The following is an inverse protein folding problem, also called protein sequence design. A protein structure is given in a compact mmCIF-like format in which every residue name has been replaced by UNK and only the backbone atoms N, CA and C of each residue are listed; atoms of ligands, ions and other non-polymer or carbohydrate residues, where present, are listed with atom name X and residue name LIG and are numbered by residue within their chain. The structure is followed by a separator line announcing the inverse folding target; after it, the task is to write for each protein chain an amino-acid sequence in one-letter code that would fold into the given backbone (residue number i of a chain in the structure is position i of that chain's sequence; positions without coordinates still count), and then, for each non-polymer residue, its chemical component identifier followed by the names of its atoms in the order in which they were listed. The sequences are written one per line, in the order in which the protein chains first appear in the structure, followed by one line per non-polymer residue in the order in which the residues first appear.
data_IF_598383168151
#
_entry.id   IF_598383168151
#
_cell.length_a   1.000
_cell.length_b   1.000
_cell.length_c   1.000
_cell.angle_alpha   90.00
_cell.angle_beta   90.00
_cell.angle_gamma   90.00
#
_symmetry.space_group_name_H-M   'P 1'
#
loop_
_entity.id
_entity.type
_entity.pdbx_description
1 polymer ?
#
# COMPACT_ATOMS: atom_id res chain seq x y z
N UNK A 1 26.06 63.24 7.62
CA UNK A 1 26.52 61.97 7.53
C UNK A 1 24.68 61.62 7.59
N UNK A 2 24.80 60.42 6.34
CA UNK A 2 23.18 60.01 5.94
C UNK A 2 23.06 59.22 6.44
N UNK A 3 21.92 58.71 7.93
CA UNK A 3 21.84 57.67 8.04
C UNK A 3 20.71 56.81 7.18
N UNK A 4 21.74 56.09 6.63
CA UNK A 4 20.76 55.03 5.64
C UNK A 4 19.84 54.25 6.78
N UNK A 5 18.97 54.13 6.87
CA UNK A 5 17.81 53.63 7.77
C UNK A 5 17.62 51.98 6.78
N UNK A 6 18.19 51.28 7.83
CA UNK A 6 17.77 49.82 7.95
C UNK A 6 16.18 48.97 6.90
N UNK A 7 15.66 49.48 6.02
CA UNK A 7 15.06 49.39 5.00
C UNK A 7 14.71 47.66 4.76
N UNK A 8 15.82 46.86 4.74
CA UNK A 8 16.45 45.31 4.53
C UNK A 8 15.68 44.96 5.22
N UNK A 9 15.94 45.12 6.97
CA UNK A 9 15.02 44.53 7.69
C UNK A 9 13.21 44.13 7.96
N UNK A 10 12.69 45.41 7.58
CA UNK A 10 11.31 45.35 7.71
C UNK A 10 10.69 44.37 6.36
N UNK A 11 11.47 44.71 5.20
CA UNK A 11 10.86 43.79 4.31
C UNK A 11 11.15 42.11 4.20
N UNK A 12 12.54 41.46 4.98
CA UNK A 12 12.55 40.24 5.49
C UNK A 12 11.86 39.95 6.09
N UNK A 13 11.13 40.85 7.66
CA UNK A 13 9.89 40.45 8.97
C UNK A 13 9.09 39.90 8.01
N UNK A 14 8.58 40.82 7.15
CA UNK A 14 7.36 40.76 6.39
C UNK A 14 7.19 39.55 5.33
N UNK A 15 8.49 39.49 4.51
CA UNK A 15 8.21 37.67 4.17
C UNK A 15 8.70 36.61 4.90
N UNK A 16 9.64 36.78 5.94
CA UNK A 16 8.86 35.38 7.20
C UNK A 16 7.80 35.26 7.65
N UNK A 17 7.13 36.48 7.75
CA UNK A 17 5.50 36.44 8.28
C UNK A 17 4.43 35.89 7.24
N UNK A 18 4.62 36.32 6.14
CA UNK A 18 4.14 35.78 4.83
C UNK A 18 4.31 34.13 4.83
N UNK A 19 5.98 33.60 4.99
CA UNK A 19 5.68 32.70 4.18
C UNK A 19 5.06 31.30 6.02
N UNK A 20 5.49 32.07 6.79
CA UNK A 20 4.82 31.27 8.10
C UNK A 20 3.66 31.27 8.01
N UNK A 21 2.74 32.18 7.27
CA UNK A 21 1.19 32.24 7.52
C UNK A 21 0.72 31.62 6.37
N UNK A 22 1.83 30.95 5.20
CA UNK A 22 1.37 30.02 3.69
C UNK A 22 1.57 29.03 4.80
N UNK A 23 2.76 28.47 5.18
CA UNK A 23 3.21 27.28 6.04
C UNK A 23 1.62 26.90 7.05
N UNK A 24 1.55 27.53 7.90
CA UNK A 24 0.17 27.45 8.74
C UNK A 24 -1.18 27.03 7.84
N UNK A 25 -1.61 27.97 6.85
CA UNK A 25 -2.87 27.69 5.95
C UNK A 25 -2.66 25.84 5.16
N UNK A 26 -1.41 25.75 4.64
CA UNK A 26 -1.09 24.56 4.32
C UNK A 26 -1.27 23.22 4.93
N UNK A 27 -0.57 23.84 6.18
CA UNK A 27 -0.96 22.62 7.19
C UNK A 27 -2.32 22.15 7.85
N UNK A 28 -3.45 23.64 7.55
CA UNK A 28 -4.37 23.76 7.91
C UNK A 28 -5.24 22.84 6.95
N UNK A 29 -5.03 22.83 5.29
CA UNK A 29 -5.59 21.83 4.37
C UNK A 29 -4.98 20.46 4.22
N UNK A 30 -3.96 20.29 4.72
CA UNK A 30 -3.76 18.72 5.16
C UNK A 30 -4.02 17.74 6.24
N UNK A 31 -4.80 19.03 6.99
CA UNK A 31 -5.18 18.38 8.79
C UNK A 31 -7.06 17.97 7.75
N UNK A 32 -7.58 19.04 7.09
CA UNK A 32 -8.91 18.91 6.44
C UNK A 32 -8.87 17.60 5.71
N UNK A 33 -7.54 17.60 4.79
CA UNK A 33 -8.01 16.65 3.91
C UNK A 33 -7.82 15.34 4.50
N UNK A 34 -6.98 15.20 5.39
CA UNK A 34 -6.72 13.68 6.31
C UNK A 34 -8.24 13.44 6.83
N UNK A 35 -8.86 14.54 7.36
CA UNK A 35 -10.39 14.25 8.47
C UNK A 35 -11.46 14.02 7.37
N UNK A 36 -11.07 14.44 5.98
CA UNK A 36 -12.14 14.19 5.25
C UNK A 36 -11.85 12.28 4.63
N UNK A 37 -10.92 12.49 4.13
CA UNK A 37 -9.96 10.76 3.92
C UNK A 37 -10.40 9.91 4.95
N UNK A 38 -10.34 9.72 6.21
CA UNK A 38 -10.70 9.28 7.54
C UNK A 38 -12.14 9.16 7.79
N UNK A 39 -12.75 10.22 7.44
CA UNK A 39 -14.17 10.09 7.25
C UNK A 39 -15.11 9.65 6.28
N UNK A 40 -14.32 9.12 5.37
CA UNK A 40 -14.91 8.59 4.34
C UNK A 40 -15.40 7.72 4.42
N UNK A 41 -16.86 7.26 3.93
CA UNK A 41 -17.62 6.16 3.63
C UNK A 41 -16.94 4.88 3.29
N UNK A 42 -15.80 5.36 1.73
CA UNK A 42 -14.82 4.09 1.52
C UNK A 42 -13.96 3.41 2.32
N UNK A 43 -13.37 4.62 3.20
CA UNK A 43 -12.11 4.14 4.02
C UNK A 43 -11.60 3.29 4.79
N UNK A 44 -12.70 2.47 5.16
CA UNK A 44 -12.78 1.11 6.13
C UNK A 44 -12.35 0.37 4.92
N UNK A 45 -13.21 0.25 3.47
CA UNK A 45 -12.51 -0.71 2.51
C UNK A 45 -11.11 -0.91 1.81
N UNK A 46 -11.04 0.81 1.56
CA UNK A 46 -9.76 0.72 1.44
C UNK A 46 -8.92 0.81 2.42
N UNK A 47 -8.31 0.39 3.56
CA UNK A 47 -7.65 0.04 4.01
C UNK A 47 -7.79 -1.13 4.64
N UNK A 48 -8.83 -1.99 4.16
CA UNK A 48 -9.28 -3.83 4.06
C UNK A 48 -8.46 -4.36 2.91
N UNK A 49 -8.42 -3.52 1.96
CA UNK A 49 -7.68 -4.08 0.62
C UNK A 49 -6.65 -3.78 0.57
N UNK A 50 -5.90 -2.66 1.19
CA UNK A 50 -4.50 -2.40 1.21
C UNK A 50 -3.62 -3.62 2.11
N UNK A 51 -4.47 -3.81 3.11
CA UNK A 51 -4.20 -4.93 4.24
C UNK A 51 -3.64 -6.26 3.49
N UNK A 52 -5.07 -6.52 2.67
CA UNK A 52 -4.64 -7.91 2.10
C UNK A 52 -3.57 -8.03 1.04
N UNK A 53 -3.57 -6.83 0.33
CA UNK A 53 -2.46 -7.13 -0.76
C UNK A 53 -1.58 -7.08 -0.15
N UNK A 54 -0.87 -6.48 1.62
CA UNK A 54 0.01 -6.55 2.14
C UNK A 54 0.42 -8.26 2.42
N UNK A 55 -0.65 -8.95 3.12
CA UNK A 55 -0.54 -10.37 3.60
C UNK A 55 0.32 -11.22 2.34
N UNK A 56 -0.18 -10.83 1.16
CA UNK A 56 0.15 -11.89 -0.47
C UNK A 56 2.06 -11.22 0.10
N UNK A 57 1.98 -9.96 0.20
CA UNK A 57 3.24 -10.11 -0.06
C UNK A 57 4.58 -10.44 0.92
N UNK A 58 4.21 -10.43 2.52
CA UNK A 58 4.37 -10.97 3.42
C UNK A 58 4.22 -12.77 3.66
N UNK A 59 4.14 -13.41 2.41
CA UNK A 59 4.11 -14.81 2.76
C UNK A 59 3.12 -15.86 3.45
N UNK A 60 2.37 -14.87 4.40
CA UNK A 60 1.04 -15.56 5.00
C UNK A 60 0.10 -15.97 4.34
N UNK A 61 0.37 -16.80 3.56
CA UNK A 61 -0.92 -18.01 2.10
C UNK A 61 -1.16 -18.98 3.25
N UNK A 62 -0.76 -19.59 4.52
CA UNK A 62 -1.37 -20.42 4.87
C UNK A 62 -2.54 -20.10 6.04
N UNK A 63 -3.04 -18.81 6.73
CA UNK A 63 -3.88 -18.33 7.69
C UNK A 63 -4.79 -18.48 6.25
N UNK A 64 -6.10 -19.44 7.04
CA UNK A 64 -7.07 -20.01 6.13
C UNK A 64 -8.12 -18.24 6.16
N UNK A 65 -7.93 -18.18 4.99
CA UNK A 65 -8.89 -16.82 4.54
C UNK A 65 -10.13 -16.82 4.79
N UNK A 66 -10.79 -15.70 5.80
CA UNK A 66 -12.54 -15.90 6.21
C UNK A 66 -12.43 -14.70 4.85
N UNK A 67 -12.68 -15.26 3.66
CA UNK A 67 -12.68 -14.74 2.20
C UNK A 67 -14.09 -14.09 2.10
N UNK A 68 -14.39 -13.29 2.66
CA UNK A 68 -15.51 -12.46 2.79
C UNK A 68 -15.81 -11.97 0.76
N UNK A 69 -16.35 -13.16 0.04
CA UNK A 69 -16.29 -12.85 -1.52
C UNK A 69 -17.27 -11.50 -1.36
N UNK A 70 -17.63 -11.51 -0.41
CA UNK A 70 -18.70 -10.18 -0.40
C UNK A 70 -18.39 -9.25 -0.75
N UNK A 71 -17.16 -8.64 -0.29
CA UNK A 71 -16.72 -7.32 0.02
C UNK A 71 -15.99 -7.15 -1.88
N UNK A 72 -15.33 -7.87 -2.36
CA UNK A 72 -15.01 -8.13 -3.81
C UNK A 72 -16.18 -7.89 -4.74
N UNK A 73 -17.59 -8.47 -4.97
CA UNK A 73 -18.26 -8.48 -5.33
C UNK A 73 -19.39 -6.94 -5.28
N UNK A 74 -18.89 -6.22 -4.03
CA UNK A 74 -19.69 -5.00 -3.73
C UNK A 74 -18.83 -3.94 -4.64
N UNK A 75 -17.58 -4.04 -4.83
CA UNK A 75 -16.30 -3.02 -5.30
C UNK A 75 -16.55 -3.74 -7.05
N UNK A 76 -16.75 -4.87 -7.59
CA UNK A 76 -17.31 -4.87 -8.82
C UNK A 76 -18.38 -4.90 -9.15
N UNK A 77 -19.62 -4.80 -8.07
CA UNK A 77 -20.82 -4.11 -8.67
C UNK A 77 -21.37 -2.77 -8.71
N UNK A 78 -20.20 -1.78 -8.39
CA UNK A 78 -19.66 -0.33 -8.00
C UNK A 78 -18.97 0.33 -9.37
N UNK A 79 -18.05 -0.74 -9.85
CA UNK A 79 -17.21 -0.87 -10.75
C UNK A 79 -18.29 -0.78 -12.39
N UNK A 80 -18.99 -1.57 -12.03
CA UNK A 80 -19.76 -2.62 -13.39
C UNK A 80 -20.97 -0.91 -13.63
N UNK A 81 -21.33 -0.41 -12.74
CA UNK A 81 -22.31 0.14 -12.33
C UNK A 81 -22.08 2.14 -12.69
N UNK A 82 -20.88 2.12 -13.40
CA UNK A 82 -20.14 3.40 -14.01
C UNK A 82 -20.40 3.58 -15.53
N UNK A 83 -21.33 2.64 -16.50
CA UNK A 83 -21.85 2.89 -17.72
C UNK A 83 -23.68 3.25 -17.58
N UNK A 84 -23.81 4.46 -16.70
CA UNK A 84 -24.62 5.00 -17.41
C UNK A 84 -24.62 6.26 -16.88
N UNK A 85 -24.84 7.45 -17.31
CA UNK A 85 -25.45 8.78 -16.66
C UNK A 85 -25.66 9.59 -15.92
N UNK A 86 -24.66 9.23 -15.10
CA UNK A 86 -24.67 10.43 -13.64
C UNK A 86 -22.87 11.27 -13.84
N UNK A 87 -23.41 11.83 -14.64
CA UNK A 87 -22.15 13.71 -14.70
C UNK A 87 -22.46 14.56 -13.66
N UNK A 88 -21.58 14.62 -13.06
CA UNK A 88 -22.30 16.10 -12.21
C UNK A 88 -21.62 15.40 -10.86
N UNK A 89 -21.29 15.59 -10.15
CA UNK A 89 -20.61 16.05 -8.83
C UNK A 89 -19.92 14.40 -7.80
N UNK A 90 -19.26 13.63 -8.17
CA UNK A 90 -18.31 13.10 -7.14
C UNK A 90 -17.29 14.03 -6.65
N UNK A 91 -17.00 14.14 -5.61
CA UNK A 91 -15.76 14.80 -5.12
C UNK A 91 -14.25 13.98 -5.74
N UNK A 92 -13.36 14.84 -5.93
CA UNK A 92 -11.89 14.38 -6.70
C UNK A 92 -11.88 12.97 -6.07
N UNK A 93 -11.67 13.06 -4.35
CA UNK A 93 -11.65 11.93 -2.89
C UNK A 93 -12.50 11.03 -3.31
N UNK A 94 -13.92 11.31 -3.97
CA UNK A 94 -14.43 10.06 -4.20
C UNK A 94 -13.95 8.91 -5.29
N UNK A 95 -13.58 9.80 -6.57
CA UNK A 95 -13.08 8.67 -7.22
C UNK A 95 -11.68 8.42 -6.97
N UNK A 96 -10.77 9.32 -6.52
CA UNK A 96 -9.41 8.43 -5.67
C UNK A 96 -9.55 7.45 -4.96
N UNK A 97 -10.83 7.30 -3.64
CA UNK A 97 -11.06 6.34 -3.42
C UNK A 97 -11.40 4.84 -3.80
N UNK A 98 -12.34 4.84 -4.83
CA UNK A 98 -12.40 4.02 -5.59
C UNK A 98 -11.72 3.56 -6.82
N UNK A 99 -11.10 4.23 -7.18
CA UNK A 99 -9.68 3.88 -8.07
C UNK A 99 -8.70 3.40 -7.26
N UNK A 100 -8.23 3.82 -6.08
CA UNK A 100 -7.10 3.24 -5.15
C UNK A 100 -7.62 1.52 -4.41
N UNK A 101 -9.09 1.49 -4.06
CA UNK A 101 -9.35 0.11 -4.32
C UNK A 101 -9.17 -1.16 -5.16
N UNK A 102 -9.52 -0.46 -6.46
CA UNK A 102 -10.26 -0.72 -7.57
C UNK A 102 -8.12 -2.14 -7.47
N UNK A 103 -7.57 -0.62 -7.72
CA UNK A 103 -6.07 -0.71 -7.99
C UNK A 103 -5.76 -1.53 -7.29
N UNK A 104 -5.98 -1.31 -5.79
CA UNK A 104 -4.95 -2.77 -5.04
C UNK A 104 -5.37 -4.13 -5.24
N UNK A 105 -6.41 -4.41 -5.35
CA UNK A 105 -7.33 -5.31 -5.62
C UNK A 105 -6.81 -6.13 -6.62
N UNK A 106 -6.54 -5.72 -7.45
CA UNK A 106 -5.93 -5.97 -9.23
C UNK A 106 -3.99 -6.35 -8.84
N UNK A 107 -3.50 -5.62 -8.17
CA UNK A 107 -2.05 -5.76 -7.83
C UNK A 107 -2.11 -6.80 -6.87
N UNK A 108 -3.14 -7.03 -6.17
CA UNK A 108 -3.24 -8.47 -5.18
C UNK A 108 -3.10 -9.55 -5.86
N UNK A 109 -4.66 -9.74 -7.11
CA UNK A 109 -4.50 -10.62 -7.84
C UNK A 109 -3.78 -10.83 -9.05
N UNK A 110 -2.43 -9.79 -9.67
CA UNK A 110 -1.68 -9.79 -10.16
C UNK A 110 -0.13 -10.48 -9.69
N UNK A 111 0.21 -10.26 -8.07
CA UNK A 111 1.00 -10.85 -7.26
C UNK A 111 0.91 -12.16 -7.03
N UNK A 112 -0.49 -12.62 -6.15
CA UNK A 112 -0.74 -13.94 -5.93
C UNK A 112 -0.20 -15.10 -6.65
N UNK A 113 -0.11 -14.93 -7.79
CA UNK A 113 0.05 -16.14 -8.86
C UNK A 113 2.11 -16.46 -8.63
N UNK A 114 2.69 -15.22 -8.80
CA UNK A 114 4.19 -15.50 -9.07
C UNK A 114 4.47 -15.40 -7.99
N UNK A 115 4.12 -15.05 -6.52
CA UNK A 115 4.30 -14.84 -5.48
C UNK A 115 4.59 -16.42 -4.83
N UNK A 116 3.45 -17.62 -4.99
CA UNK A 116 3.23 -18.92 -4.53
C UNK A 116 3.84 -19.53 -5.49
N UNK A 117 4.11 -19.25 -6.89
CA UNK A 117 4.81 -20.21 -7.47
C UNK A 117 6.68 -20.13 -7.03
N UNK A 118 6.82 -18.90 -6.22
CA UNK A 118 8.55 -18.56 -5.97
C UNK A 118 8.69 -19.27 -4.80
N UNK A 119 7.40 -19.01 -4.07
CA UNK A 119 7.36 -20.34 -2.82
C UNK A 119 7.82 -20.97 -2.71
N UNK A 120 6.69 -21.77 -3.47
CA UNK A 120 7.09 -23.48 -3.83
C UNK A 120 8.06 -23.72 -5.07
N UNK A 121 8.87 -22.88 -5.47
CA UNK A 121 10.30 -23.53 -6.20
C UNK A 121 11.30 -23.47 -5.11
N UNK A 122 11.05 -22.13 -3.78
CA UNK A 122 12.22 -21.99 -2.94
C UNK A 122 12.20 -23.58 -2.69
N UNK A 123 10.81 -24.11 -1.65
CA UNK A 123 10.59 -24.84 -0.96
C UNK A 123 11.48 -26.15 -1.73
N UNK A 124 10.97 -26.36 -2.99
CA UNK A 124 11.41 -27.97 -3.65
C UNK A 124 12.93 -27.64 -3.96
N UNK A 125 13.75 -26.31 -4.12
CA UNK A 125 15.11 -26.25 -4.19
C UNK A 125 16.09 -26.66 -2.67
N UNK A 126 15.11 -26.25 -1.56
CA UNK A 126 15.23 -26.26 -0.26
C UNK A 126 15.43 -27.32 -0.08
N UNK A 127 14.44 -28.57 -0.38
CA UNK A 127 14.52 -30.04 0.01
C UNK A 127 15.60 -30.66 -0.56
N UNK A 128 15.44 -30.19 -2.17
CA UNK A 128 16.80 -30.99 -3.18
C UNK A 128 18.15 -30.91 -2.37
N UNK A 129 18.44 -29.56 -2.10
CA UNK A 129 19.43 -29.36 -1.46
C UNK A 129 19.92 -29.99 0.56
N UNK A 130 18.55 -30.02 0.71
CA UNK A 130 18.36 -30.71 2.23
C UNK A 130 19.25 -32.39 1.72
N UNK A 131 18.37 -33.40 1.05
CA UNK A 131 18.87 -34.21 0.55
C UNK A 131 19.84 -34.78 -0.17
N UNK A 132 20.39 -33.67 -0.56
CA UNK A 132 21.81 -33.58 -1.34
C UNK A 132 22.49 -33.59 0.46
N UNK A 133 22.54 -32.84 0.79
CA UNK A 133 23.75 -33.24 2.10
C UNK A 133 23.34 -33.91 2.99
N UNK A 134 21.92 -34.71 3.59
CA UNK A 134 22.01 -35.92 4.26
C UNK A 134 22.20 -36.95 2.96
N UNK A 135 22.22 -37.28 1.95
CA UNK A 135 22.91 -38.32 1.48
C UNK A 135 24.46 -38.14 1.12
N UNK A 136 25.26 -37.38 1.35
CA UNK A 136 26.33 -37.20 0.70
C UNK A 136 26.89 -37.80 2.75
N UNK A 137 26.40 -37.16 3.69
CA UNK A 137 27.15 -37.53 5.26
C UNK A 137 26.41 -39.64 5.30
N UNK A 138 25.78 -39.86 4.12
CA UNK A 138 25.57 -41.50 4.46
C UNK A 138 26.23 -41.96 3.65
N UNK A 139 27.40 -41.68 3.18
CA UNK A 139 28.43 -41.64 2.15
C UNK A 139 30.18 -41.78 3.11
N UNK A 140 29.27 -41.09 3.86
CA UNK A 140 30.93 -40.80 4.93
C UNK A 140 30.77 -42.31 6.38
N UNK A 141 29.49 -42.09 6.57
CA UNK A 141 29.72 -43.11 7.82
C UNK A 141 29.78 -44.83 7.81
N UNK A 142 29.73 -45.33 6.22
CA UNK A 142 29.86 -46.63 6.00
C UNK A 142 31.52 -47.54 5.82
N UNK A 143 32.49 -46.41 6.10
CA UNK A 143 33.66 -47.07 6.05
C UNK A 143 34.19 -47.30 7.43
N UNK A 144 33.41 -47.72 8.05
CA UNK A 144 34.21 -49.23 9.65
C UNK A 144 33.13 -50.10 9.33
N UNK A 145 33.63 -51.40 9.00
CA UNK A 145 34.03 -53.01 9.74
C UNK A 145 34.01 -53.87 8.70
N UNK A 146 35.45 -54.05 8.65
CA UNK A 146 36.20 -55.69 8.45
C UNK A 146 36.56 -55.53 6.90
#
# INVERSE_FOLDING_TARGET
MEVKKDDNGFLENMKHEITQSFKEVEVEEEDILKKRISSHPLYGLLLHSHVNCLKVCSGDFDSPEVMNTADGLALTKLSLQADSSSEATSSELDQFMEAYCSTLVELKEAMEKPLTETHRFMDAVSAQLNDIVLSSSHLKGGNMNN
#
